data_IF_839966581999
#
_entry.id   IF_839966581999
#
_cell.length_a   1.000
_cell.length_b   1.000
_cell.length_c   1.000
_cell.angle_alpha   90.00
_cell.angle_beta   90.00
_cell.angle_gamma   90.00
#
_symmetry.space_group_name_H-M   'P 1'
#
loop_
_entity.id
_entity.type
_entity.pdbx_description
1 polymer ?
#
# COMPACT_ATOMS: atom_id res chain seq x y z
N UNK A 1 -13.56 1.00 13.81
CA UNK A 1 -13.61 1.35 12.44
C UNK A 1 -11.97 2.28 12.34
N UNK A 2 -11.32 1.82 11.89
CA UNK A 2 -9.91 2.42 12.33
C UNK A 2 -9.53 3.12 10.76
N UNK A 3 -9.55 4.53 10.98
CA UNK A 3 -9.51 5.99 9.79
C UNK A 3 -8.09 5.94 9.58
N UNK A 4 -8.37 5.46 8.10
CA UNK A 4 -6.88 5.23 7.59
C UNK A 4 -7.37 6.43 6.44
N UNK A 5 -6.50 7.85 6.54
CA UNK A 5 -7.07 8.79 5.10
C UNK A 5 -5.73 8.50 4.23
N UNK A 6 -6.62 9.05 3.24
CA UNK A 6 -5.26 9.51 2.32
C UNK A 6 -4.18 9.81 2.11
N UNK A 7 -4.99 11.76 3.38
CA UNK A 7 -3.46 12.24 3.50
C UNK A 7 -2.36 11.46 4.11
N UNK A 8 -2.50 10.59 4.89
CA UNK A 8 -1.39 9.75 5.29
C UNK A 8 -0.25 8.73 3.88
N UNK A 9 -1.43 8.63 3.23
CA UNK A 9 -1.17 7.85 2.34
C UNK A 9 -0.05 8.58 1.03
N UNK A 10 -1.06 9.60 1.06
CA UNK A 10 0.07 10.68 0.16
C UNK A 10 1.53 11.27 0.99
N UNK A 11 1.40 11.44 2.59
CA UNK A 11 3.31 11.60 3.38
C UNK A 11 4.14 10.55 2.53
N UNK A 12 3.50 9.49 2.12
CA UNK A 12 4.73 8.60 1.83
C UNK A 12 4.42 8.50 0.09
N UNK A 13 3.43 8.34 -0.49
CA UNK A 13 3.49 8.76 -1.92
C UNK A 13 2.58 10.01 -2.32
N UNK A 14 3.39 10.95 -2.88
CA UNK A 14 2.43 12.26 -2.91
C UNK A 14 1.60 12.48 -4.56
N UNK A 15 2.41 11.67 -5.20
CA UNK A 15 1.58 11.08 -6.79
C UNK A 15 0.14 10.45 -6.41
N UNK A 16 -1.03 10.65 -6.45
CA UNK A 16 -2.26 10.15 -6.57
C UNK A 16 -2.10 9.08 -7.40
N UNK A 17 -1.73 8.99 -8.41
CA UNK A 17 -2.14 7.90 -9.69
C UNK A 17 -1.30 6.47 -9.28
N UNK A 18 0.22 7.40 -8.67
CA UNK A 18 0.98 6.33 -8.38
C UNK A 18 0.92 5.35 -6.82
N UNK A 19 0.24 6.32 -5.94
CA UNK A 19 -0.11 5.53 -5.01
C UNK A 19 -1.63 4.41 -5.07
N UNK A 20 -2.38 4.74 -6.88
CA UNK A 20 -3.21 3.94 -6.92
C UNK A 20 -2.88 2.32 -7.57
N UNK A 21 -1.46 2.90 -8.45
CA UNK A 21 -1.33 1.87 -8.79
C UNK A 21 0.15 0.98 -7.95
N UNK A 22 0.24 1.30 -6.46
CA UNK A 22 0.85 0.48 -5.91
C UNK A 22 0.15 -0.31 -4.88
N UNK A 23 -1.44 1.13 -4.44
CA UNK A 23 -2.11 -0.06 -3.88
C UNK A 23 -2.66 -1.39 -4.60
N UNK A 24 -3.27 -1.25 -5.98
CA UNK A 24 -3.87 -1.96 -6.79
C UNK A 24 -2.18 -3.11 -6.57
N UNK A 25 -1.68 -2.80 -6.83
CA UNK A 25 -0.43 -3.98 -7.01
C UNK A 25 0.19 -4.55 -5.66
N UNK A 26 -0.24 -4.44 -4.36
CA UNK A 26 0.07 -4.58 -2.82
C UNK A 26 -1.33 -5.43 -3.07
N UNK A 27 -2.28 -5.29 -3.01
CA UNK A 27 -3.72 -5.73 -2.97
C UNK A 27 -3.24 -7.24 -3.66
N UNK A 28 -3.14 -7.33 -4.88
CA UNK A 28 -2.61 -8.44 -6.21
C UNK A 28 -1.86 -9.43 -5.03
N UNK A 29 -0.83 -8.68 -4.51
CA UNK A 29 0.47 -9.51 -3.67
C UNK A 29 -0.35 -10.32 -2.47
N UNK A 30 -0.57 -9.86 -1.67
CA UNK A 30 -1.89 -10.14 -1.10
C UNK A 30 -2.85 -11.34 -1.72
N UNK A 31 -3.57 -10.97 -2.39
CA UNK A 31 -4.57 -11.65 -3.82
C UNK A 31 -3.51 -13.01 -3.23
N UNK A 32 -2.79 -13.13 -3.91
CA UNK A 32 -1.66 -14.36 -4.21
C UNK A 32 -1.26 -14.77 -2.81
N UNK A 33 -1.47 -14.45 -1.87
CA UNK A 33 -1.00 -15.28 -0.98
C UNK A 33 0.11 -14.46 0.25
N UNK A 34 0.52 -13.56 -0.73
CA UNK A 34 1.62 -12.67 0.19
C UNK A 34 0.89 -12.52 2.03
N UNK A 35 1.76 -12.81 2.83
CA UNK A 35 1.36 -11.83 4.42
C UNK A 35 1.45 -10.39 4.40
N UNK A 36 0.52 -10.25 5.65
CA UNK A 36 0.34 -9.20 6.14
C UNK A 36 1.23 -8.09 6.74
N UNK A 37 1.76 -7.35 6.56
CA UNK A 37 2.59 -6.51 6.97
C UNK A 37 2.48 -5.76 8.20
N UNK A 38 1.28 -5.37 8.40
CA UNK A 38 0.34 -4.72 9.12
C UNK A 38 -0.95 -5.58 9.99
N UNK A 39 -0.75 -5.57 11.34
CA UNK A 39 -2.14 -6.28 11.83
C UNK A 39 -3.77 -5.49 11.54
N UNK A 40 -4.43 -5.95 10.69
CA UNK A 40 -6.00 -5.97 10.72
C UNK A 40 -6.28 -6.93 10.35
N UNK A 41 -7.53 -7.17 12.00
CA UNK A 41 -8.72 -7.89 12.19
C UNK A 41 -9.81 -7.18 11.27
N UNK A 42 -10.34 -8.01 10.77
CA UNK A 42 -11.69 -7.44 9.54
C UNK A 42 -11.13 -6.49 8.91
N UNK A 43 -10.57 -6.04 8.00
CA UNK A 43 -10.21 -5.40 6.77
C UNK A 43 -10.21 -5.44 5.61
N UNK A 44 -10.74 -5.34 4.51
CA UNK A 44 -10.59 -5.57 2.96
C UNK A 44 -8.98 -5.52 2.72
N UNK A 45 -8.54 -5.90 1.61
CA UNK A 45 -7.41 -6.39 0.96
C UNK A 45 -7.17 -4.56 0.98
N UNK A 46 -7.65 -3.98 0.22
CA UNK A 46 -7.25 -2.67 -0.10
C UNK A 46 -7.27 -1.96 1.06
N UNK A 47 -7.60 -2.04 1.86
CA UNK A 47 -7.63 -1.13 3.31
C UNK A 47 -6.36 -1.57 3.91
N UNK A 48 -5.94 -2.88 3.86
CA UNK A 48 -4.69 -3.29 4.08
C UNK A 48 -3.36 -2.95 3.58
N UNK A 49 -3.71 -2.77 2.25
CA UNK A 49 -2.41 -2.09 1.66
C UNK A 49 -2.43 -0.63 1.60
N UNK A 50 -3.72 -0.14 1.99
CA UNK A 50 -3.33 1.23 2.12
C UNK A 50 -2.69 1.39 3.48
N UNK A 51 -3.28 0.94 4.97
CA UNK A 51 -2.28 0.78 5.67
C UNK A 51 -1.25 0.63 5.91
N UNK A 52 -0.64 -0.14 5.06
CA UNK A 52 0.81 -0.73 5.05
C UNK A 52 1.63 0.04 3.66
N UNK A 53 1.36 1.04 3.05
CA UNK A 53 1.65 2.22 2.23
C UNK A 53 1.83 3.13 3.11
N UNK A 54 0.66 3.90 4.23
CA UNK A 54 0.67 5.05 5.50
C UNK A 54 2.18 4.46 6.38
N UNK A 55 2.17 3.57 6.59
CA UNK A 55 3.12 2.55 7.71
C UNK A 55 4.49 2.49 7.13
N UNK A 56 4.40 2.88 5.85
CA UNK A 56 5.85 3.00 5.08
C UNK A 56 6.50 1.64 4.92
N UNK A 57 5.61 0.53 5.33
CA UNK A 57 6.03 -0.88 4.98
C UNK A 57 6.45 -1.30 3.70
N UNK A 58 5.72 -0.98 2.94
CA UNK A 58 5.77 -0.68 1.64
C UNK A 58 6.44 -0.34 0.79
N UNK A 59 7.54 -0.49 0.06
CA UNK A 59 8.65 0.43 -0.71
C UNK A 59 8.65 0.06 -2.08
N UNK A 60 8.20 1.33 -2.49
CA UNK A 60 8.44 1.00 -4.44
C UNK A 60 9.88 1.29 -4.89
N UNK A 61 10.30 -0.03 -5.19
CA UNK A 61 11.74 0.11 -5.86
C UNK A 61 10.98 0.71 -7.41
N UNK A 62 11.14 2.32 -7.88
CA UNK A 62 11.55 3.02 -8.61
C UNK A 62 12.43 2.23 -9.49
N UNK A 63 11.98 1.38 -10.53
CA UNK A 63 12.56 0.54 -11.68
C UNK A 63 13.82 1.48 -11.75
N UNK A 64 15.70 0.93 -11.33
CA UNK A 64 16.60 1.54 -11.41
C UNK A 64 16.59 1.35 -13.17
N UNK A 65 16.53 2.56 -13.75
CA UNK A 65 16.76 2.95 -14.86
C UNK A 65 17.75 1.89 -15.36
N UNK A 66 16.88 0.42 -16.21
CA UNK A 66 17.72 -0.72 -17.21
C UNK A 66 18.33 0.12 -18.34
N UNK A 67 19.69 0.68 -17.64
CA UNK A 67 20.31 1.01 -18.94
C UNK A 67 20.99 0.20 -19.92
#
# INVERSE_FOLDING_TARGET
MARITIEDCLEKIPNRFLLCNVAVKRVRQISEGSEYLVNSPKNEDIVVALREIAAGKVVIEQDKEKK
#
